data_IF_325215265174
#
_entry.id   IF_325215265174
#
_cell.length_a   1.000
_cell.length_b   1.000
_cell.length_c   1.000
_cell.angle_alpha   90.00
_cell.angle_beta   90.00
_cell.angle_gamma   90.00
#
_symmetry.space_group_name_H-M   'P 1'
#
loop_
_entity.id
_entity.type
_entity.pdbx_description
1 polymer ?
#
# COMPACT_ATOMS: atom_id res chain seq x y z
N UNK A 1 24.65 8.53 2.54
CA UNK A 1 23.52 8.54 1.45
C UNK A 1 22.50 7.66 1.81
N UNK A 2 21.27 8.29 1.96
CA UNK A 2 20.12 7.16 1.63
C UNK A 2 19.85 5.73 1.39
N UNK A 3 19.61 4.46 1.78
CA UNK A 3 19.10 3.95 0.71
C UNK A 3 17.77 3.76 0.47
N UNK A 4 18.24 3.04 -1.08
CA UNK A 4 17.06 3.00 -2.02
C UNK A 4 15.63 2.02 -1.65
N UNK A 5 14.74 2.39 -1.95
CA UNK A 5 13.55 1.34 -1.41
C UNK A 5 12.62 1.34 -2.46
N UNK A 6 12.77 0.29 -2.98
CA UNK A 6 11.51 -0.04 -3.98
C UNK A 6 10.55 -0.50 -3.46
N UNK A 7 9.39 0.39 -3.86
CA UNK A 7 8.05 -0.37 -3.28
C UNK A 7 7.11 -0.03 -4.66
N UNK A 8 5.55 -0.18 -3.74
CA UNK A 8 4.73 0.01 -4.86
C UNK A 8 3.64 1.14 -4.24
N UNK A 9 3.46 2.14 -4.92
CA UNK A 9 2.59 3.23 -4.59
C UNK A 9 1.69 2.93 -5.13
N UNK A 10 -0.15 3.11 -4.02
CA UNK A 10 -1.36 2.38 -4.26
C UNK A 10 -1.95 4.17 -4.05
N UNK A 11 -1.77 5.19 -4.68
CA UNK A 11 -2.19 6.43 -4.98
C UNK A 11 -4.03 6.82 -5.12
N UNK A 12 -4.64 6.88 -3.85
CA UNK A 12 -5.91 6.91 -4.19
C UNK A 12 -6.50 8.21 -5.04
N UNK A 13 -6.00 9.12 -4.43
CA UNK A 13 -6.64 10.41 -5.01
C UNK A 13 -5.81 10.62 -6.35
N UNK A 14 -4.79 9.90 -6.85
CA UNK A 14 -4.10 10.18 -8.28
C UNK A 14 -4.79 9.52 -9.14
N UNK A 15 -5.67 8.09 -8.44
CA UNK A 15 -5.82 6.97 -8.83
C UNK A 15 -4.92 5.81 -9.92
N UNK A 16 -4.02 5.95 -9.07
CA UNK A 16 -2.66 5.30 -10.04
C UNK A 16 -2.16 3.89 -9.00
N UNK A 17 -2.08 3.14 -9.61
CA UNK A 17 -0.92 2.27 -8.73
C UNK A 17 0.62 1.71 -9.67
N UNK A 18 1.53 1.88 -8.77
CA UNK A 18 2.45 2.21 -9.72
C UNK A 18 3.85 1.41 -8.90
N UNK A 19 5.24 1.03 -9.24
CA UNK A 19 5.94 0.84 -8.84
C UNK A 19 7.05 1.69 -8.73
N UNK A 20 7.68 2.67 -7.32
CA UNK A 20 8.34 3.48 -6.97
C UNK A 20 9.34 3.53 -6.43
N UNK A 21 10.68 3.87 -6.92
CA UNK A 21 11.98 3.33 -5.56
C UNK A 21 11.97 5.12 -4.82
N UNK A 22 12.20 4.82 -4.07
CA UNK A 22 12.44 6.44 -3.06
C UNK A 22 13.75 6.29 -1.85
N UNK A 23 14.41 7.11 -1.54
CA UNK A 23 14.75 7.26 -0.46
C UNK A 23 14.02 6.73 0.84
N UNK A 24 14.82 5.73 1.22
CA UNK A 24 14.57 5.27 2.92
C UNK A 24 14.73 6.13 3.54
N UNK A 25 13.91 7.29 3.73
CA UNK A 25 13.75 8.44 4.66
C UNK A 25 12.13 9.07 5.00
N UNK A 26 11.88 9.12 6.16
CA UNK A 26 10.73 9.35 6.97
C UNK A 26 10.05 10.31 5.55
N UNK A 27 10.68 11.69 5.30
CA UNK A 27 10.46 12.82 4.40
C UNK A 27 10.05 12.10 3.03
N UNK A 28 10.67 11.03 2.41
CA UNK A 28 10.33 10.56 1.52
C UNK A 28 8.78 9.63 1.70
N UNK A 29 8.71 9.71 2.50
CA UNK A 29 7.45 8.48 3.02
C UNK A 29 6.20 9.68 2.83
N UNK A 30 6.27 10.76 3.94
CA UNK A 30 5.73 11.69 3.93
C UNK A 30 5.27 12.74 2.53
N UNK A 31 6.10 12.51 1.68
CA UNK A 31 5.65 13.08 0.18
C UNK A 31 5.22 12.42 -0.68
N UNK A 32 5.48 10.98 -0.85
CA UNK A 32 4.84 10.03 -1.43
C UNK A 32 3.44 10.13 -1.31
N UNK A 33 3.28 9.48 -0.06
CA UNK A 33 1.60 9.53 0.59
C UNK A 33 0.82 10.96 0.47
N UNK A 34 1.53 11.91 0.69
CA UNK A 34 1.13 13.11 0.56
C UNK A 34 0.39 13.17 2.06
N UNK A 35 1.38 13.36 3.34
CA UNK A 35 0.46 13.13 5.02
C UNK A 35 1.98 13.56 5.56
N UNK A 36 1.69 13.53 6.79
CA UNK A 36 2.57 14.52 7.58
C UNK A 36 3.11 13.24 9.04
N UNK A 37 2.09 12.16 8.79
CA UNK A 37 2.09 11.00 9.68
C UNK A 37 1.96 9.87 9.18
N UNK A 38 2.71 9.02 9.47
CA UNK A 38 3.00 7.32 8.63
C UNK A 38 2.66 6.42 9.81
N UNK A 39 2.01 5.35 9.84
CA UNK A 39 1.84 4.08 10.32
C UNK A 39 2.35 2.75 9.68
N UNK A 40 3.49 2.10 10.31
CA UNK A 40 3.98 0.84 9.18
C UNK A 40 3.20 -0.40 9.50
N UNK A 41 2.41 -1.24 8.73
CA UNK A 41 1.72 -2.40 9.45
C UNK A 41 1.82 -3.44 8.47
N UNK A 42 1.81 -4.47 8.91
CA UNK A 42 1.89 -5.59 7.83
C UNK A 42 0.84 -6.12 7.71
N UNK A 43 0.87 -7.08 6.44
CA UNK A 43 -0.46 -7.43 6.03
C UNK A 43 0.14 -8.57 4.99
N UNK A 44 -0.96 -9.54 4.91
CA UNK A 44 -0.79 -10.84 3.85
C UNK A 44 -1.46 -10.01 2.46
N UNK A 45 -1.20 -10.46 1.76
CA UNK A 45 -1.24 -9.96 -0.06
C UNK A 45 -1.65 -11.68 -0.82
N UNK A 46 -2.52 -11.56 -1.31
CA UNK A 46 -3.15 -12.92 -2.02
C UNK A 46 -3.45 -14.02 -1.31
N UNK A 47 -5.05 -14.30 -1.85
CA UNK A 47 -5.60 -15.30 -1.54
C UNK A 47 -5.15 -16.51 -0.66
N UNK A 48 -5.03 -17.53 -1.50
CA UNK A 48 -4.61 -18.75 -1.24
C UNK A 48 -2.72 -18.95 -0.69
N UNK A 49 -2.07 -17.96 -1.82
CA UNK A 49 -0.69 -18.13 -1.80
C UNK A 49 -0.30 -16.74 -0.75
N UNK A 50 -1.39 -16.30 0.00
CA UNK A 50 -0.74 -14.60 0.12
C UNK A 50 0.44 -14.89 1.02
N UNK A 51 1.21 -14.05 1.24
CA UNK A 51 2.42 -13.33 1.36
C UNK A 51 2.52 -11.93 1.98
N UNK A 52 3.22 -12.36 3.30
CA UNK A 52 3.64 -11.26 4.05
C UNK A 52 4.51 -10.11 3.31
N UNK A 53 3.67 -8.65 4.03
CA UNK A 53 4.89 -7.58 3.69
C UNK A 53 4.16 -6.05 4.32
N UNK A 54 5.08 -5.33 4.02
CA UNK A 54 4.94 -4.50 5.47
C UNK A 54 3.98 -3.14 4.37
N UNK A 55 3.28 -2.29 4.75
CA UNK A 55 2.76 -1.23 4.02
C UNK A 55 2.98 0.17 5.07
N UNK A 56 3.01 1.24 4.57
CA UNK A 56 3.23 2.43 5.12
C UNK A 56 1.84 3.11 4.56
N UNK A 57 1.19 3.81 5.74
CA UNK A 57 0.27 4.40 5.71
C UNK A 57 0.36 5.62 5.84
N UNK A 58 -0.40 6.39 5.26
CA UNK A 58 -1.17 7.89 6.36
C UNK A 58 -2.01 6.98 7.59
N UNK A 59 -1.40 7.36 8.53
CA UNK A 59 -2.32 7.56 10.40
C UNK A 59 -3.19 8.47 10.12
N UNK A 60 -3.62 9.41 9.51
CA UNK A 60 -4.54 10.19 9.44
C UNK A 60 -5.44 9.76 8.61
N UNK A 61 -5.61 8.86 7.72
CA UNK A 61 -6.44 8.73 6.47
C UNK A 61 -7.39 8.51 6.55
N UNK A 62 -8.26 8.06 8.12
CA UNK A 62 -9.59 7.74 8.23
C UNK A 62 -10.41 9.47 7.92
N UNK A 63 -9.64 10.18 8.39
CA UNK A 63 -9.81 12.13 8.54
C UNK A 63 -9.61 12.95 7.52
N UNK A 64 -9.36 12.10 6.45
CA UNK A 64 -9.83 13.06 5.02
C UNK A 64 -10.28 13.11 4.45
N UNK A 65 -11.10 14.26 3.71
CA UNK A 65 -12.08 14.58 3.25
C UNK A 65 -12.14 14.67 1.57
N UNK A 66 -12.16 13.62 0.61
CA UNK A 66 -12.66 12.66 0.91
C UNK A 66 -12.24 11.38 0.96
N UNK A 67 -12.65 10.60 2.17
CA UNK A 67 -12.28 9.10 2.97
C UNK A 67 -12.06 8.41 1.29
N UNK A 68 -11.11 7.72 1.26
CA UNK A 68 -10.65 6.67 -0.14
C UNK A 68 -9.95 5.35 0.20
N UNK A 69 -10.97 4.16 0.05
CA UNK A 69 -10.06 2.71 0.63
C UNK A 69 -9.01 2.59 -0.11
N UNK A 70 -8.24 2.34 0.35
CA UNK A 70 -6.53 1.78 -0.62
C UNK A 70 -6.91 0.69 -0.59
N UNK A 71 -7.00 -0.72 0.29
CA UNK A 71 -7.65 -1.75 0.58
C UNK A 71 -8.64 -2.44 1.37
N UNK A 72 -8.50 -3.44 0.47
CA UNK A 72 -9.67 -4.49 0.90
C UNK A 72 -9.26 -5.90 0.96
N UNK A 73 -9.94 -6.84 1.96
CA UNK A 73 -10.08 -7.94 2.16
C UNK A 73 -10.41 -8.85 1.05
N UNK A 74 -10.56 -10.61 1.20
CA UNK A 74 -11.55 -11.56 0.34
C UNK A 74 -12.79 -11.05 0.30
N UNK A 75 -13.23 -10.54 1.75
CA UNK A 75 -14.97 -10.20 1.64
C UNK A 75 -15.22 -8.93 1.30
N UNK A 76 -14.63 -7.87 0.61
CA UNK A 76 -14.91 -6.65 0.65
C UNK A 76 -14.72 -5.84 1.27
N UNK A 77 -14.25 -5.97 2.67
CA UNK A 77 -14.02 -5.40 3.46
C UNK A 77 -13.38 -4.21 3.64
N UNK A 78 -12.97 -3.13 4.08
CA UNK A 78 -11.91 -2.05 4.06
C UNK A 78 -11.10 -2.65 4.93
N UNK A 79 -9.41 -2.26 4.94
CA UNK A 79 -8.47 -2.47 4.68
C UNK A 79 -7.67 -1.84 6.33
N UNK A 80 -7.61 -0.58 4.52
CA UNK A 80 -6.95 0.53 4.52
C UNK A 80 -7.47 1.36 3.93
N UNK A 81 -7.35 2.75 4.49
CA UNK A 81 -7.92 4.39 4.00
C UNK A 81 -6.72 5.02 3.56
N UNK A 82 -6.47 5.36 2.58
CA UNK A 82 -5.81 6.69 1.99
C UNK A 82 -4.66 6.02 1.26
N UNK A 83 -3.47 6.80 1.20
CA UNK A 83 -2.56 6.27 -0.07
C UNK A 83 -1.48 5.24 1.02
N UNK A 84 -1.16 4.15 0.20
CA UNK A 84 -0.09 3.61 0.49
C UNK A 84 1.01 3.18 0.16
N UNK A 85 2.19 2.71 0.40
CA UNK A 85 3.25 2.45 0.22
C UNK A 85 3.68 0.59 0.46
N UNK A 86 3.58 -0.05 -0.57
CA UNK A 86 4.07 -1.52 0.21
C UNK A 86 5.57 -1.69 -0.43
N UNK A 87 6.26 -2.27 1.00
CA UNK A 87 7.32 -2.41 0.90
C UNK A 87 7.64 -4.30 1.36
N UNK A 88 9.10 -4.68 1.07
CA UNK A 88 9.19 -5.80 1.53
C UNK A 88 9.06 -5.80 3.27
N UNK A 89 8.93 -7.16 3.83
CA UNK A 89 9.35 -6.94 5.10
C UNK A 89 10.47 -6.83 5.83
N UNK A 90 10.55 -6.12 6.61
CA UNK A 90 11.46 -5.86 7.85
C UNK A 90 12.78 -6.83 8.15
N UNK A 91 13.63 -6.54 8.13
CA UNK A 91 14.86 -7.67 8.18
C UNK A 91 15.47 -8.10 9.91
N UNK A 92 16.80 -8.19 9.81
CA UNK A 92 16.80 -8.67 11.64
C UNK A 92 16.85 -7.30 12.48
N UNK A 93 17.42 -6.16 11.74
CA UNK A 93 17.97 -4.89 12.32
C UNK A 93 16.91 -4.04 12.06
N UNK A 94 15.12 -4.46 11.63
CA UNK A 94 14.41 -3.78 11.95
C UNK A 94 14.10 -2.66 10.59
N UNK A 95 14.55 -3.03 9.59
CA UNK A 95 14.81 -1.90 8.31
C UNK A 95 13.69 -2.62 7.66
N UNK A 96 13.15 -1.95 6.65
CA UNK A 96 12.26 -1.92 5.39
C UNK A 96 13.12 -2.27 4.38
N UNK A 97 12.79 -3.75 4.04
CA UNK A 97 13.52 -3.68 2.62
C UNK A 97 12.75 -3.82 1.03
N UNK A 98 13.52 -3.87 0.00
CA UNK A 98 13.12 -3.33 -1.09
C UNK A 98 11.94 -4.43 -1.90
N UNK A 99 11.41 -4.17 -2.88
CA UNK A 99 10.30 -5.56 -3.62
C UNK A 99 11.26 -5.84 -4.61
N UNK A 100 11.06 -7.33 -4.57
CA UNK A 100 11.87 -7.78 -5.74
C UNK A 100 10.75 -7.30 -7.06
N UNK A 101 11.67 -8.10 -8.14
CA UNK A 101 10.20 -7.91 -9.23
C UNK A 101 9.59 -8.42 -9.35
N UNK A 102 9.39 -9.81 -9.32
CA UNK A 102 8.00 -10.88 -8.92
C UNK A 102 7.38 -10.19 -7.67
N UNK A 103 8.09 -9.54 -6.92
CA UNK A 103 6.96 -9.15 -5.84
C UNK A 103 5.98 -8.38 -6.47
N UNK A 104 6.74 -7.27 -7.11
CA UNK A 104 6.49 -5.85 -7.39
C UNK A 104 5.07 -6.55 -8.82
N UNK A 105 5.44 -7.29 -9.51
CA UNK A 105 4.02 -7.85 -10.20
C UNK A 105 3.14 -8.97 -9.90
N UNK A 106 3.59 -9.24 -8.21
CA UNK A 106 2.63 -10.09 -7.74
C UNK A 106 1.57 -9.12 -7.28
N UNK A 107 1.92 -8.04 -6.53
CA UNK A 107 1.27 -7.08 -5.65
C UNK A 107 0.06 -5.90 -6.66
N UNK A 108 0.90 -5.80 -7.84
CA UNK A 108 0.47 -5.09 -8.91
C UNK A 108 -0.78 -6.04 -9.39
N UNK A 109 -0.75 -7.32 -9.69
CA UNK A 109 -1.52 -8.14 -10.07
C UNK A 109 -2.76 -8.53 -8.98
N UNK A 110 -2.94 -8.07 -7.95
CA UNK A 110 -3.84 -7.74 -6.86
C UNK A 110 -4.43 -6.44 -6.63
N UNK A 111 -4.02 -5.39 -7.50
CA UNK A 111 -4.83 -4.18 -7.44
C UNK A 111 -5.61 -4.10 -9.04
N UNK A 112 -6.59 -4.10 -8.78
CA UNK A 112 -7.78 -3.73 -9.40
C UNK A 112 -8.79 -2.28 -8.91
N UNK A 113 -9.59 -1.96 -10.12
CA UNK A 113 -10.67 -1.54 -10.57
C UNK A 113 -11.43 -1.83 -9.98
N UNK A 114 -11.88 -1.96 -8.18
CA UNK A 114 -13.53 -2.46 -8.10
C UNK A 114 -14.80 -1.27 -8.04
N UNK A 115 -15.95 -2.22 -8.35
CA UNK A 115 -16.79 -1.16 -8.35
C UNK A 115 -17.59 -2.32 -7.51
N UNK A 116 -18.33 -2.19 -6.57
CA UNK A 116 -19.18 -2.80 -5.70
C UNK A 116 -20.24 -2.25 -5.64
N UNK A 117 -21.52 -2.58 -5.01
CA UNK A 117 -22.60 -2.32 -4.76
C UNK A 117 -22.67 -0.83 -3.94
N UNK A 118 -21.57 -1.26 -2.45
CA UNK A 118 -20.95 -0.36 -1.99
C UNK A 118 -20.01 0.88 -1.94
N UNK A 119 -19.64 0.15 -2.95
CA UNK A 119 -18.27 1.74 -3.26
C UNK A 119 -18.46 1.45 -4.80
N UNK A 120 -18.79 2.39 -5.49
CA UNK A 120 -18.44 2.85 -6.92
C UNK A 120 -16.84 3.51 -6.73
N UNK A 121 -16.10 2.76 -7.05
CA UNK A 121 -14.48 3.11 -6.77
C UNK A 121 -14.59 2.93 -8.61
N UNK A 122 -14.00 4.08 -8.93
CA UNK A 122 -13.33 4.08 -10.79
C UNK A 122 -11.78 3.84 -10.61
N UNK A 123 -11.33 4.03 -9.35
CA UNK A 123 -9.74 4.06 -9.09
C UNK A 123 -9.30 2.59 -8.72
N UNK A 124 -7.95 2.58 -8.66
CA UNK A 124 -7.44 1.40 -8.28
C UNK A 124 -6.99 1.46 -6.73
N UNK A 125 -7.33 0.11 -6.26
CA UNK A 125 -7.30 -0.60 -4.93
C UNK A 125 -6.67 -1.93 -4.43
N UNK A 126 -5.70 -1.73 -4.07
CA UNK A 126 -5.13 -3.46 -3.20
C UNK A 126 -6.51 -4.51 -3.09
N UNK A 127 -6.36 -5.72 -3.57
CA UNK A 127 -7.44 -6.30 -2.78
C UNK A 127 -6.47 -7.74 -2.36
N UNK A 128 -7.19 -8.86 -1.63
CA UNK A 128 -6.91 -10.32 -1.06
C UNK A 128 -5.79 -9.34 -0.13
N UNK A 129 -6.05 -8.48 0.52
CA UNK A 129 -5.42 -7.47 1.60
C UNK A 129 -5.68 -8.10 2.82
N UNK A 130 -5.11 -8.78 3.99
CA UNK A 130 -5.39 -9.37 5.07
C UNK A 130 -4.55 -9.45 5.80
N UNK A 131 -4.85 -9.60 7.62
CA UNK A 131 -3.61 -9.87 8.72
C UNK A 131 -2.99 -10.69 8.48
#
# INVERSE_FOLDING_TARGET
MAKKLLGVLVDVYNEKAQPLEIEDELDSFYKILDCTCIDIVRRRIGGRFKKAFEIVCDDEGLFREPQKISAIDNLGQPQLVGNIFITGTVDVDGNLTSLTKYDVSYILSKVQKMSTRKFINGYPMLTQCEY
#
